data_IF_880789039950
#
_entry.id   IF_880789039950
#
_cell.length_a   1.000
_cell.length_b   1.000
_cell.length_c   1.000
_cell.angle_alpha   90.00
_cell.angle_beta   90.00
_cell.angle_gamma   90.00
#
_symmetry.space_group_name_H-M   'P 1'
#
loop_
_entity.id
_entity.type
_entity.pdbx_description
1 polymer ?
#
# COMPACT_ATOMS: atom_id res chain seq x y z
N UNK A 1 -11.52 3.46 -21.05
CA UNK A 1 -11.34 2.54 -20.50
C UNK A 1 -9.93 3.23 -19.69
N UNK A 2 -9.91 4.71 -19.73
CA UNK A 2 -8.43 5.49 -19.30
C UNK A 2 -9.04 6.14 -18.26
N UNK A 3 -9.94 7.09 -17.85
CA UNK A 3 -10.57 7.07 -16.33
C UNK A 3 -10.07 6.52 -15.01
N UNK A 4 -10.09 5.22 -14.84
CA UNK A 4 -10.16 5.03 -13.24
C UNK A 4 -8.64 5.18 -12.81
N UNK A 5 -7.36 5.62 -13.89
CA UNK A 5 -6.15 6.03 -12.90
C UNK A 5 -6.13 7.54 -13.02
N UNK A 6 -7.63 8.43 -12.41
CA UNK A 6 -6.96 9.68 -12.41
C UNK A 6 -8.04 9.37 -10.57
N UNK A 7 -8.54 8.40 -10.65
CA UNK A 7 -8.88 8.61 -8.85
C UNK A 7 -7.63 8.33 -8.14
N UNK A 8 -6.37 8.16 -8.46
CA UNK A 8 -5.77 7.75 -7.81
C UNK A 8 -4.89 9.01 -7.33
N UNK A 9 -5.75 10.39 -7.77
CA UNK A 9 -5.27 11.64 -7.74
C UNK A 9 -5.59 12.34 -6.30
N UNK A 10 -6.16 11.47 -5.28
CA UNK A 10 -6.78 12.24 -3.90
C UNK A 10 -6.00 11.28 -3.08
N UNK A 11 -4.67 10.54 -2.85
CA UNK A 11 -3.38 10.10 -2.42
C UNK A 11 -2.17 11.02 -2.92
N UNK A 12 -2.13 12.07 -2.31
CA UNK A 12 -0.88 12.93 -2.82
C UNK A 12 0.25 11.31 -2.98
N UNK A 13 1.14 11.24 -3.60
CA UNK A 13 2.47 10.15 -3.74
C UNK A 13 3.27 10.32 -2.59
N UNK A 14 3.54 11.74 -2.39
CA UNK A 14 3.80 12.18 -1.14
C UNK A 14 4.09 11.29 0.58
N UNK A 15 2.50 11.15 0.57
CA UNK A 15 1.38 10.79 1.72
C UNK A 15 1.97 9.22 1.37
N UNK A 16 1.84 9.08 0.76
CA UNK A 16 2.33 6.78 -0.20
C UNK A 16 3.79 6.62 0.69
N UNK A 17 4.79 7.46 -0.04
CA UNK A 17 6.37 7.45 -0.10
C UNK A 17 6.49 7.38 1.27
N UNK A 18 5.81 8.57 2.14
CA UNK A 18 5.94 8.62 3.69
C UNK A 18 5.63 7.04 4.58
N UNK A 19 4.26 6.97 4.23
CA UNK A 19 3.62 5.72 4.81
C UNK A 19 4.55 4.48 4.97
N UNK A 20 5.03 4.21 3.52
CA UNK A 20 5.70 3.31 2.69
C UNK A 20 7.25 2.73 3.78
N UNK A 21 8.13 4.33 3.70
CA UNK A 21 8.95 4.76 4.59
C UNK A 21 8.76 4.51 5.80
N UNK A 22 8.04 4.75 6.45
CA UNK A 22 7.92 4.40 7.74
C UNK A 22 7.73 2.77 7.91
N UNK A 23 6.73 2.26 6.99
CA UNK A 23 6.14 0.78 6.75
C UNK A 23 7.56 -0.22 6.98
N UNK A 24 8.73 0.60 6.06
CA UNK A 24 9.71 -0.41 5.90
C UNK A 24 10.71 0.10 7.27
N UNK A 25 11.16 1.33 7.66
CA UNK A 25 11.52 1.56 8.59
C UNK A 25 10.88 0.83 9.94
N UNK A 26 9.85 0.13 10.10
CA UNK A 26 9.64 -0.52 11.15
C UNK A 26 9.30 -1.76 11.01
N UNK A 27 9.59 -1.90 9.83
CA UNK A 27 10.08 -3.58 9.42
C UNK A 27 11.05 -3.73 9.91
N UNK A 28 12.27 -2.93 10.10
CA UNK A 28 13.21 -2.97 10.24
C UNK A 28 13.85 -2.47 11.37
N UNK A 29 12.65 -2.61 12.52
CA UNK A 29 12.60 -3.09 13.58
C UNK A 29 12.70 -1.19 14.61
N UNK A 30 12.39 -0.27 14.02
CA UNK A 30 12.28 1.25 14.59
C UNK A 30 11.09 1.46 14.88
N UNK A 31 10.62 0.93 15.98
CA UNK A 31 9.43 0.96 16.63
C UNK A 31 8.84 2.64 16.18
N UNK A 32 10.03 3.57 16.29
CA UNK A 32 9.36 5.07 16.56
C UNK A 32 8.47 5.88 15.50
N UNK A 33 8.40 4.86 14.32
CA UNK A 33 7.73 5.39 13.29
C UNK A 33 6.04 4.56 13.44
N UNK A 34 5.96 3.66 14.23
CA UNK A 34 4.69 2.65 14.32
C UNK A 34 3.47 3.44 14.71
N UNK A 35 3.58 4.79 15.78
CA UNK A 35 2.26 5.83 15.62
C UNK A 35 1.96 6.46 14.80
N UNK A 36 3.23 6.99 13.62
CA UNK A 36 3.23 8.01 12.42
C UNK A 36 2.71 6.91 11.34
N UNK A 37 3.17 5.42 11.54
CA UNK A 37 2.15 4.22 10.78
C UNK A 37 0.96 4.17 10.66
N UNK A 38 0.50 3.93 11.64
CA UNK A 38 -0.94 3.69 11.93
C UNK A 38 -1.84 4.89 11.69
N UNK A 39 -1.29 5.87 12.06
CA UNK A 39 -1.98 6.87 11.94
C UNK A 39 -2.33 7.59 10.43
N UNK A 40 -0.76 7.45 9.45
CA UNK A 40 -0.90 7.72 8.09
C UNK A 40 -1.75 6.97 7.21
N UNK A 41 -1.13 5.30 7.84
CA UNK A 41 -1.80 3.96 7.66
C UNK A 41 -3.13 3.74 7.57
N UNK A 42 -3.81 4.17 8.28
CA UNK A 42 -5.41 4.05 8.92
C UNK A 42 -6.00 5.46 8.03
N UNK A 43 -5.33 6.51 7.78
CA UNK A 43 -5.88 7.47 6.90
C UNK A 43 -5.71 6.76 5.55
N UNK A 44 -4.95 6.38 5.41
CA UNK A 44 -5.33 5.90 3.64
C UNK A 44 -5.97 4.97 3.66
N UNK A 45 -5.85 3.79 4.39
CA UNK A 45 -7.11 3.01 4.25
C UNK A 45 -8.43 2.83 4.53
N UNK A 46 -8.45 3.98 5.18
CA UNK A 46 -10.01 4.83 5.23
C UNK A 46 -10.40 5.28 4.08
N UNK A 47 -9.31 6.01 3.27
CA UNK A 47 -9.50 6.98 1.94
C UNK A 47 -9.51 5.41 0.88
N UNK A 48 -8.95 4.56 0.62
CA UNK A 48 -9.40 3.28 0.07
C UNK A 48 -10.46 3.21 0.22
N UNK A 49 -11.05 2.39 1.22
CA UNK A 49 -12.09 1.78 1.33
C UNK A 49 -12.77 2.80 1.16
N UNK A 50 -13.18 4.39 1.06
CA UNK A 50 -14.43 4.35 1.08
C UNK A 50 -14.35 5.58 -0.74
N UNK A 51 -12.96 5.26 -1.24
CA UNK A 51 -13.07 5.57 -2.81
C UNK A 51 -12.86 4.69 -3.82
N UNK A 52 -12.75 3.61 -3.67
CA UNK A 52 -12.37 2.72 -4.34
C UNK A 52 -13.74 1.63 -4.29
N UNK A 53 -14.12 1.00 -5.09
CA UNK A 53 -15.02 -0.05 -6.02
C UNK A 53 -14.97 -1.45 -5.27
N UNK A 54 -15.67 -1.90 -4.34
CA UNK A 54 -15.10 -3.61 -4.31
C UNK A 54 -14.36 -4.21 -5.59
N UNK A 55 -14.98 -4.01 -6.77
CA UNK A 55 -13.70 -4.62 -7.68
C UNK A 55 -12.36 -4.57 -7.78
N UNK A 56 -12.35 -2.87 -7.93
CA UNK A 56 -11.07 -2.61 -7.93
C UNK A 56 -9.98 -2.75 -6.22
N UNK A 57 -10.67 -3.05 -5.20
CA UNK A 57 -10.30 -3.59 -3.46
C UNK A 57 -10.13 -5.00 -4.18
N UNK A 58 -10.52 -6.01 -4.72
CA UNK A 58 -10.69 -7.25 -5.31
C UNK A 58 -9.56 -7.26 -5.78
N UNK A 59 -9.31 -6.41 -7.11
CA UNK A 59 -8.03 -6.77 -8.53
C UNK A 59 -6.80 -6.48 -7.63
N UNK A 60 -7.18 -5.53 -6.71
CA UNK A 60 -5.78 -4.98 -6.19
C UNK A 60 -5.16 -5.70 -4.92
N UNK A 61 -5.95 -6.54 -4.11
CA UNK A 61 -5.66 -7.55 -3.25
C UNK A 61 -4.94 -8.89 -4.31
N UNK A 62 -5.56 -9.37 -5.30
CA UNK A 62 -5.00 -10.52 -6.58
C UNK A 62 -3.70 -9.99 -6.42
N UNK A 63 -3.36 -8.81 -7.29
CA UNK A 63 -2.60 -8.17 -8.21
C UNK A 63 -1.31 -8.37 -6.85
N UNK A 64 -1.56 -7.82 -5.15
CA UNK A 64 -0.87 -7.83 -4.32
C UNK A 64 -0.04 -9.15 -3.86
N UNK A 65 -1.32 -10.17 -3.87
CA UNK A 65 -0.89 -11.29 -4.06
C UNK A 65 0.07 -12.10 -4.84
N UNK A 66 0.20 -12.32 -6.11
CA UNK A 66 0.91 -12.32 -6.91
C UNK A 66 2.03 -11.79 -7.43
N UNK A 67 2.32 -10.36 -6.49
CA UNK A 67 3.38 -9.89 -6.62
C UNK A 67 4.08 -10.74 -5.42
N UNK A 68 3.66 -10.67 -4.54
CA UNK A 68 4.52 -10.93 -3.03
C UNK A 68 4.82 -12.79 -3.09
N UNK A 69 4.22 -13.85 -4.20
CA UNK A 69 4.67 -15.11 -4.63
C UNK A 69 5.42 -14.83 -5.70
N UNK A 70 5.75 -14.19 -6.22
CA UNK A 70 6.99 -13.82 -7.15
C UNK A 70 7.98 -13.26 -6.59
N UNK A 71 7.99 -12.54 -5.54
CA UNK A 71 9.02 -11.53 -4.89
C UNK A 71 9.54 -13.51 -3.94
N UNK A 72 8.98 -13.61 -3.39
CA UNK A 72 9.07 -14.88 -2.70
C UNK A 72 9.72 -15.80 -3.05
N UNK A 73 9.38 -16.23 -4.43
CA UNK A 73 10.11 -17.37 -4.71
C UNK A 73 11.42 -17.16 -5.13
N UNK A 74 11.50 -15.60 -5.76
CA UNK A 74 12.78 -15.13 -6.28
C UNK A 74 13.90 -15.10 -5.05
N UNK A 75 13.37 -15.05 -4.11
CA UNK A 75 13.93 -14.65 -2.75
C UNK A 75 14.72 -15.88 -2.16
N UNK A 76 14.00 -16.94 -2.32
CA UNK A 76 14.00 -18.35 -1.82
C UNK A 76 14.94 -18.94 -3.49
N UNK A 77 14.89 -18.72 -4.29
CA UNK A 77 15.93 -19.15 -5.34
C UNK A 77 17.50 -18.21 -5.54
N UNK A 78 17.90 -17.42 -4.70
CA UNK A 78 18.97 -17.27 -3.98
C UNK A 78 19.81 -17.57 -3.06
#
# INVERSE_FOLDING_TARGET
MADQLQQVEKILPEDIARTFEAAVNVFQGKSEHMDDLLKNGGTLLRKASKNFTSTQLILSVAALAVVAIVVINRATED
#
